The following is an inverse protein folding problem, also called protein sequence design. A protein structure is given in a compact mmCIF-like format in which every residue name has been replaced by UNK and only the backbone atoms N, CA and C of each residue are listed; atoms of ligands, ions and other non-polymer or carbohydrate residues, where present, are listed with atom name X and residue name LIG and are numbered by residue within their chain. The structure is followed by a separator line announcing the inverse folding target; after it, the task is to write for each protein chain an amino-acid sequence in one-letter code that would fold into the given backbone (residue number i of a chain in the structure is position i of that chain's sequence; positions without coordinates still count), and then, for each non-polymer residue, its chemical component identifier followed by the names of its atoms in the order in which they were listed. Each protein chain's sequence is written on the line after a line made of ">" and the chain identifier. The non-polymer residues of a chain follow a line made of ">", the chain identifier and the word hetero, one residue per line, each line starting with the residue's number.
data_IF_849019688505
#
_entry.id   IF_849019688505
#
_cell.length_a   1.000
_cell.length_b   1.000
_cell.length_c   1.000
_cell.angle_alpha   90.00
_cell.angle_beta   90.00
_cell.angle_gamma   90.00
#
_symmetry.space_group_name_H-M   'P 1'
#
loop_
_entity.id
_entity.type
_entity.pdbx_description
1 polymer ?
#
# COMPACT_ATOMS: atom_id res chain seq x y z
N UNK A 1 -55.48 -8.12 -25.72
CA UNK A 1 -53.55 -8.47 -26.69
C UNK A 1 -53.01 -7.32 -26.65
N UNK A 2 -53.33 -5.88 -26.78
CA UNK A 2 -52.89 -5.28 -26.79
C UNK A 2 -52.18 -4.61 -25.52
N UNK A 3 -52.53 -4.90 -24.38
CA UNK A 3 -52.14 -4.92 -22.97
C UNK A 3 -51.31 -6.21 -22.50
N UNK A 4 -51.05 -6.92 -23.35
CA UNK A 4 -49.82 -7.95 -23.21
C UNK A 4 -48.37 -7.34 -23.80
N UNK A 5 -48.70 -6.74 -24.58
CA UNK A 5 -47.40 -6.21 -25.75
C UNK A 5 -46.41 -5.34 -24.97
N UNK A 6 -47.46 -4.24 -24.06
CA UNK A 6 -46.62 -3.30 -23.73
C UNK A 6 -46.14 -3.51 -22.51
N UNK A 7 -46.47 -4.36 -21.74
CA UNK A 7 -46.25 -4.80 -20.59
C UNK A 7 -44.68 -5.95 -20.85
N UNK A 8 -44.68 -6.69 -22.17
CA UNK A 8 -43.72 -7.15 -22.60
C UNK A 8 -42.34 -6.15 -23.00
N UNK A 9 -42.61 -5.31 -23.51
CA UNK A 9 -41.74 -4.01 -23.84
C UNK A 9 -41.24 -3.21 -22.82
N UNK A 10 -41.36 -2.98 -22.04
CA UNK A 10 -41.55 -2.31 -20.71
C UNK A 10 -40.47 -3.22 -19.45
N UNK A 11 -40.69 -4.66 -19.36
CA UNK A 11 -39.84 -5.55 -19.09
C UNK A 11 -38.90 -5.64 -19.95
N UNK A 12 -38.58 -5.98 -21.02
CA UNK A 12 -37.36 -5.79 -22.16
C UNK A 12 -36.46 -4.64 -21.67
N UNK A 13 -37.05 -3.51 -21.82
CA UNK A 13 -36.68 -2.23 -21.95
C UNK A 13 -36.06 -1.79 -20.70
N UNK A 14 -36.62 -2.45 -19.35
CA UNK A 14 -36.28 -2.89 -17.56
C UNK A 14 -34.81 -3.99 -18.02
N UNK A 15 -34.68 -4.35 -18.60
CA UNK A 15 -33.86 -5.37 -18.20
C UNK A 15 -32.65 -5.24 -19.41
N UNK A 16 -32.57 -4.65 -20.10
CA UNK A 16 -31.69 -3.83 -21.08
C UNK A 16 -30.87 -2.90 -20.15
N UNK A 17 -32.09 -2.16 -19.71
CA UNK A 17 -31.03 -0.74 -18.54
C UNK A 17 -30.53 -1.49 -17.81
N UNK A 18 -30.95 -1.92 -16.66
CA UNK A 18 -30.51 -2.68 -16.22
C UNK A 18 -29.14 -3.68 -16.35
N UNK A 19 -29.25 -4.16 -17.30
CA UNK A 19 -28.06 -4.59 -18.11
C UNK A 19 -26.78 -3.79 -18.10
N UNK A 20 -27.70 -2.57 -18.59
CA UNK A 20 -26.09 -1.82 -19.15
C UNK A 20 -25.66 -0.75 -18.09
N UNK A 21 -26.63 -0.70 -17.00
CA UNK A 21 -26.09 -0.31 -15.64
C UNK A 21 -24.72 -1.23 -14.95
N UNK A 22 -24.96 -2.36 -15.47
CA UNK A 22 -24.14 -3.75 -14.97
C UNK A 22 -22.73 -3.77 -15.46
N UNK A 23 -22.81 -3.11 -16.79
CA UNK A 23 -21.76 -3.19 -17.78
C UNK A 23 -20.52 -1.73 -17.22
N UNK A 24 -20.93 -0.62 -16.49
CA UNK A 24 -20.32 0.80 -16.36
C UNK A 24 -19.54 0.71 -15.32
N UNK A 25 -19.92 -0.54 -14.18
CA UNK A 25 -19.61 -0.81 -13.11
C UNK A 25 -17.98 -1.11 -12.89
N UNK A 26 -16.58 -0.12 -12.42
CA UNK A 26 -15.37 -0.06 -12.62
C UNK A 26 -14.91 -1.24 -11.87
N UNK A 27 -15.53 -1.94 -10.77
CA UNK A 27 -15.43 -3.04 -10.22
C UNK A 27 -16.37 -4.08 -9.64
N UNK A 28 -16.00 -5.26 -9.92
CA UNK A 28 -16.58 -6.72 -9.78
C UNK A 28 -17.18 -6.50 -8.18
N UNK A 29 -16.78 -5.42 -7.27
CA UNK A 29 -17.22 -5.69 -5.56
C UNK A 29 -18.48 -4.32 -5.77
N UNK A 30 -18.59 -3.64 -6.78
CA UNK A 30 -19.83 -2.86 -6.73
C UNK A 30 -20.80 -3.41 -7.34
N UNK A 31 -20.79 -4.09 -8.51
CA UNK A 31 -21.13 -5.29 -8.88
C UNK A 31 -22.07 -5.86 -7.74
N UNK A 32 -21.58 -6.76 -6.91
CA UNK A 32 -21.76 -8.03 -6.29
C UNK A 32 -22.47 -6.74 -4.90
N UNK A 33 -22.01 -5.84 -4.48
CA UNK A 33 -22.95 -4.83 -3.42
C UNK A 33 -23.86 -4.50 -4.15
N UNK A 34 -23.93 -4.19 -5.39
CA UNK A 34 -25.63 -3.99 -6.28
C UNK A 34 -26.58 -5.75 -6.16
N UNK A 35 -25.93 -6.00 -6.88
CA UNK A 35 -26.45 -7.40 -6.53
C UNK A 35 -27.24 -8.17 -5.85
N UNK A 36 -26.00 -8.69 -5.12
CA UNK A 36 -26.05 -9.56 -3.15
C UNK A 36 -26.13 -8.72 -2.18
N UNK A 37 -27.95 -8.97 -1.57
CA UNK A 37 -28.12 -8.84 -0.65
C UNK A 37 -27.78 -10.11 0.60
N UNK A 38 -27.81 -10.28 2.17
CA UNK A 38 -27.01 -8.72 2.63
C UNK A 38 -25.60 -8.67 2.70
N UNK A 39 -25.09 -7.57 2.13
CA UNK A 39 -23.71 -7.03 2.62
C UNK A 39 -23.33 -6.80 3.75
N UNK A 40 -21.84 -8.02 3.99
CA UNK A 40 -21.24 -8.18 5.28
C UNK A 40 -20.03 -7.59 5.23
N UNK A 41 -19.50 -6.61 5.93
CA UNK A 41 -17.94 -6.24 6.03
C UNK A 41 -17.22 -7.18 7.12
N UNK A 42 -16.22 -7.59 6.92
CA UNK A 42 -15.18 -7.86 7.77
C UNK A 42 -14.49 -6.97 8.39
N UNK A 43 -15.00 -6.87 9.58
CA UNK A 43 -14.78 -5.91 10.81
C UNK A 43 -13.80 -5.84 11.70
N UNK A 44 -12.59 -7.85 11.89
CA UNK A 44 -11.50 -7.78 12.52
C UNK A 44 -10.12 -7.42 11.67
N UNK A 45 -9.54 -6.70 12.19
CA UNK A 45 -8.10 -6.80 11.36
C UNK A 45 -6.90 -7.15 12.15
N UNK A 46 -6.26 -8.05 11.67
CA UNK A 46 -5.58 -8.93 11.96
C UNK A 46 -4.05 -9.11 11.78
N UNK A 47 -3.56 -8.61 10.29
CA UNK A 47 -2.56 -7.76 10.01
C UNK A 47 -1.71 -7.11 10.18
N UNK A 48 -2.04 -6.21 10.80
CA UNK A 48 -0.95 -4.90 11.47
C UNK A 48 -0.25 -5.42 12.71
N UNK A 49 1.07 -5.72 13.42
CA UNK A 49 1.53 -5.71 14.87
C UNK A 49 0.98 -4.89 15.31
N UNK A 50 1.05 -3.39 14.93
CA UNK A 50 0.60 -2.19 16.05
C UNK A 50 -0.83 -1.99 15.51
N UNK A 51 -1.59 -1.38 16.51
CA UNK A 51 -2.46 -0.64 15.88
C UNK A 51 -2.29 0.50 15.22
N UNK A 52 -1.22 1.37 15.45
CA UNK A 52 -0.83 2.73 15.21
C UNK A 52 -1.13 2.31 13.22
N UNK A 53 -0.38 1.49 13.08
CA UNK A 53 -0.79 1.05 11.40
C UNK A 53 -1.36 1.25 11.03
N UNK A 54 -2.51 0.68 11.24
CA UNK A 54 -4.31 0.51 10.61
C UNK A 54 -4.97 1.99 11.08
N UNK A 55 -4.72 2.71 11.84
CA UNK A 55 -5.45 3.56 12.65
C UNK A 55 -6.01 4.70 11.67
N UNK A 56 -5.07 4.96 10.58
CA UNK A 56 -5.39 6.00 9.16
C UNK A 56 -6.21 5.03 8.70
N UNK A 57 -6.00 4.31 8.65
CA UNK A 57 -7.05 3.72 7.41
C UNK A 57 -8.42 3.27 7.87
N UNK A 58 -8.51 2.70 9.29
CA UNK A 58 -9.73 2.68 9.76
C UNK A 58 -10.63 3.96 10.22
N UNK A 59 -9.85 4.94 10.19
CA UNK A 59 -10.75 6.41 10.41
C UNK A 59 -11.24 7.13 9.18
N UNK A 60 -10.63 6.87 7.68
CA UNK A 60 -10.75 7.68 6.57
C UNK A 60 -11.40 6.44 5.75
N UNK A 61 -11.11 5.06 5.92
CA UNK A 61 -11.97 4.18 4.99
C UNK A 61 -12.94 3.45 5.80
N UNK A 62 -12.75 3.02 7.16
CA UNK A 62 -13.61 2.09 7.56
C UNK A 62 -14.39 2.78 8.60
N UNK A 63 -14.43 3.82 9.10
CA UNK A 63 -15.25 4.78 9.84
C UNK A 63 -15.13 4.37 11.26
N UNK A 64 -14.10 4.33 11.56
CA UNK A 64 -13.57 3.38 13.27
C UNK A 64 -14.47 2.15 13.02
N UNK A 65 -14.55 1.25 12.17
CA UNK A 65 -15.33 0.13 12.28
C UNK A 65 -14.53 -1.02 12.75
N UNK A 66 -13.28 -1.02 12.10
CA UNK A 66 -12.06 -1.96 12.40
C UNK A 66 -12.10 -2.31 13.44
N UNK A 67 -12.22 -3.54 13.84
CA UNK A 67 -11.61 -4.13 15.73
C UNK A 67 -10.35 -4.45 15.55
N UNK A 68 -9.48 -3.96 16.20
CA UNK A 68 -7.99 -3.50 16.33
C UNK A 68 -7.53 -3.93 17.72
N UNK A 69 -6.85 -4.94 17.48
CA UNK A 69 -6.09 -6.02 18.90
C UNK A 69 -4.94 -4.88 19.26
N UNK A 70 -4.90 -4.73 20.71
CA UNK A 70 -4.04 -4.16 21.24
C UNK A 70 -2.55 -4.05 20.97
N UNK A 71 -1.67 -3.58 20.82
CA UNK A 71 -0.14 -4.16 20.91
C UNK A 71 0.19 -4.30 22.12
N UNK A 72 0.99 -5.40 22.61
CA UNK A 72 2.02 -5.44 23.51
C UNK A 72 2.83 -4.19 24.00
N UNK A 73 3.51 -3.89 22.58
CA UNK A 73 4.25 -2.50 22.34
C UNK A 73 4.00 -1.38 22.50
N UNK A 74 4.16 -0.30 23.97
CA UNK A 74 3.36 0.74 24.07
C UNK A 74 4.19 2.18 23.01
N UNK A 75 5.33 1.67 22.43
CA UNK A 75 5.99 2.71 21.27
C UNK A 75 4.96 2.97 19.99
N UNK A 76 4.97 3.92 19.49
CA UNK A 76 4.52 4.14 18.36
C UNK A 76 5.37 3.32 16.64
N UNK A 77 4.50 2.63 16.17
CA UNK A 77 5.38 1.61 14.60
C UNK A 77 5.42 2.47 13.79
N UNK A 78 5.18 3.95 13.75
CA UNK A 78 5.22 5.04 13.04
C UNK A 78 6.07 6.27 13.77
N UNK A 79 7.73 6.53 12.90
CA UNK A 79 8.32 7.32 13.10
C UNK A 79 8.25 8.32 11.88
N UNK A 80 8.60 9.37 12.09
CA UNK A 80 8.82 10.54 11.21
C UNK A 80 9.68 11.48 11.36
N UNK A 81 10.20 11.41 10.13
CA UNK A 81 11.65 12.13 10.05
C UNK A 81 11.33 13.46 9.57
N UNK A 82 11.96 14.60 9.70
CA UNK A 82 11.41 15.89 9.24
C UNK A 82 12.86 16.43 8.08
N UNK A 83 13.12 16.44 7.06
CA UNK A 83 14.40 17.04 6.21
C UNK A 83 13.38 18.26 5.83
N UNK A 84 14.15 19.54 6.97
CA UNK A 84 13.77 21.16 6.53
C UNK A 84 14.21 22.34 5.28
N UNK A 85 14.96 21.67 4.54
CA UNK A 85 15.77 22.19 3.79
C UNK A 85 15.62 21.43 2.46
N UNK A 86 14.77 20.37 2.35
CA UNK A 86 14.46 19.16 1.16
C UNK A 86 14.10 20.09 -0.18
N UNK A 87 14.27 20.18 -1.53
CA UNK A 87 13.84 20.79 -1.98
C UNK A 87 13.96 19.64 -3.71
N UNK A 88 12.65 19.01 -4.18
CA UNK A 88 11.98 18.56 -5.05
C UNK A 88 12.87 19.80 -6.64
N UNK A 89 13.79 18.48 -6.84
CA UNK A 89 14.64 19.07 -8.25
C UNK A 89 13.97 17.90 -9.60
N UNK A 90 13.42 18.29 -10.61
CA UNK A 90 13.70 17.33 -11.41
C UNK A 90 12.81 15.37 -11.18
N UNK A 91 12.18 16.17 -10.16
CA UNK A 91 11.59 14.96 -9.82
C UNK A 91 12.41 13.75 -8.37
N UNK A 92 13.70 14.72 -7.75
CA UNK A 92 14.29 13.97 -7.24
C UNK A 92 14.71 15.12 -5.72
N UNK A 93 14.81 14.30 -4.05
CA UNK A 93 14.61 15.46 -3.60
C UNK A 93 16.22 14.73 -2.78
N UNK A 94 17.18 15.66 -3.10
CA UNK A 94 18.72 14.54 -2.70
C UNK A 94 18.81 14.52 -1.18
N UNK A 95 18.78 15.48 -0.54
CA UNK A 95 18.80 15.37 1.06
C UNK A 95 17.53 14.62 1.78
N UNK A 96 16.43 14.26 0.71
CA UNK A 96 15.60 13.13 1.69
C UNK A 96 16.27 11.79 1.63
N UNK A 97 16.91 11.25 -0.10
CA UNK A 97 17.73 10.23 -0.35
C UNK A 97 18.72 10.11 0.53
N UNK A 98 19.86 10.99 1.19
CA UNK A 98 20.43 10.91 2.07
C UNK A 98 19.98 10.82 3.02
N UNK A 99 18.95 11.05 3.60
CA UNK A 99 18.53 10.66 5.24
C UNK A 99 17.82 9.18 4.89
N UNK A 100 17.38 9.13 3.55
CA UNK A 100 16.61 7.43 3.79
C UNK A 100 17.70 6.49 3.95
N UNK A 101 19.26 6.59 3.05
CA UNK A 101 20.45 5.80 3.38
C UNK A 101 20.90 5.71 4.60
N UNK A 102 20.94 6.80 5.33
CA UNK A 102 21.65 6.93 6.87
C UNK A 102 19.90 6.22 8.16
N UNK A 103 18.60 6.66 7.56
CA UNK A 103 17.85 5.73 8.23
C UNK A 103 17.97 4.05 7.84
N UNK A 104 18.18 3.53 6.54
CA UNK A 104 18.26 1.97 6.22
C UNK A 104 19.53 1.01 6.95
N UNK A 105 20.86 2.32 6.84
CA UNK A 105 21.72 1.33 7.56
C UNK A 105 21.47 1.28 9.22
N UNK A 106 20.94 2.62 9.89
CA UNK A 106 20.84 2.13 11.15
C UNK A 106 19.38 1.15 11.29
N UNK A 107 18.54 0.97 10.35
CA UNK A 107 17.85 -0.01 10.55
C UNK A 107 18.36 -1.53 10.40
N UNK A 108 19.19 -1.78 9.31
CA UNK A 108 20.10 -2.46 9.20
C UNK A 108 21.25 -2.97 10.06
N UNK A 109 21.48 -2.24 11.45
CA UNK A 109 22.29 -2.03 12.48
C UNK A 109 21.40 -2.67 13.91
N UNK A 110 20.75 -2.07 13.95
CA UNK A 110 19.59 -1.88 14.97
C UNK A 110 18.93 -3.38 14.84
N UNK A 111 18.50 -3.69 13.76
CA UNK A 111 17.15 -5.04 13.56
C UNK A 111 17.86 -6.28 12.12
N UNK A 112 19.17 -6.43 12.66
CA UNK A 112 19.55 -7.43 11.40
C UNK A 112 18.58 -8.29 11.44
N UNK A 113 17.72 -9.20 12.10
CA UNK A 113 16.91 -10.06 11.59
C UNK A 113 15.77 -9.48 11.13
N UNK A 114 15.31 -8.34 10.66
CA UNK A 114 13.86 -8.12 10.24
C UNK A 114 13.98 -7.30 8.60
N UNK A 115 13.10 -7.72 7.73
CA UNK A 115 12.74 -7.50 6.82
C UNK A 115 12.52 -6.06 6.69
N UNK A 116 13.32 -5.34 5.32
CA UNK A 116 13.53 -4.17 5.03
C UNK A 116 13.00 -3.19 3.42
N UNK A 117 11.80 -2.66 3.59
CA UNK A 117 11.53 -2.23 2.12
C UNK A 117 11.58 -0.62 2.32
N UNK A 118 12.01 -0.02 1.10
CA UNK A 118 11.59 1.46 0.80
C UNK A 118 10.90 2.01 -0.08
N UNK A 119 9.87 2.53 0.03
CA UNK A 119 9.30 2.95 -1.37
C UNK A 119 9.08 4.78 -0.93
N UNK A 120 9.20 5.02 -2.26
CA UNK A 120 9.64 6.73 -2.38
C UNK A 120 8.04 6.95 -3.69
N UNK A 121 7.49 8.16 -3.72
CA UNK A 121 6.90 8.46 -4.05
C UNK A 121 6.85 8.46 -5.74
N UNK A 122 7.67 8.41 -6.05
CA UNK A 122 7.82 8.34 -7.88
C UNK A 122 9.21 7.28 -7.97
N UNK A 123 9.47 7.15 -9.51
CA UNK A 123 9.96 6.33 -9.90
C UNK A 123 11.46 7.15 -9.86
N UNK A 124 11.79 8.41 -9.99
CA UNK A 124 13.26 8.99 -10.31
C UNK A 124 13.58 8.66 -8.90
N UNK A 125 12.71 9.42 -7.54
CA UNK A 125 13.08 9.48 -6.32
C UNK A 125 13.93 7.81 -6.13
N UNK A 126 12.61 7.01 -6.74
CA UNK A 126 13.29 5.02 -5.90
C UNK A 126 14.73 4.80 -6.58
N UNK A 127 15.21 5.12 -8.23
CA UNK A 127 16.33 5.15 -8.81
C UNK A 127 17.74 5.73 -8.28
N UNK A 128 16.90 7.05 -7.35
CA UNK A 128 18.09 7.60 -6.94
C UNK A 128 18.57 7.30 -5.40
N UNK A 129 17.46 6.72 -4.57
CA UNK A 129 18.08 5.65 -3.83
C UNK A 129 18.61 4.56 -3.92
N UNK A 130 17.85 3.71 -5.16
CA UNK A 130 19.12 2.28 -4.95
C UNK A 130 19.86 2.69 -5.48
N UNK A 131 20.36 4.03 -5.86
CA UNK A 131 21.91 3.93 -6.81
C UNK A 131 22.43 4.68 -5.82
N UNK A 132 22.54 5.16 -5.03
CA UNK A 132 23.26 5.86 -3.79
C UNK A 132 23.28 4.27 -2.56
N UNK A 133 21.96 3.72 -2.65
CA UNK A 133 22.61 2.50 -1.76
C UNK A 133 23.40 1.53 -2.17
N UNK A 134 23.02 0.91 -3.50
CA UNK A 134 24.27 0.46 -4.45
C UNK A 134 25.58 1.15 -3.75
N UNK A 135 26.23 2.03 -4.16
CA UNK A 135 27.63 2.93 -3.72
C UNK A 135 27.95 2.66 -2.25
N UNK A 136 26.95 2.89 -1.55
CA UNK A 136 27.14 2.36 0.01
C UNK A 136 27.68 1.08 0.18
N UNK A 137 26.69 -0.18 -0.44
CA UNK A 137 27.17 -1.34 -0.66
C UNK A 137 28.31 -2.19 -0.40
N UNK A 138 29.12 -0.72 -1.45
CA UNK A 138 30.36 -1.38 -1.18
C UNK A 138 31.56 -1.12 -0.07
N UNK A 139 31.05 -0.34 0.87
CA UNK A 139 31.71 0.08 2.32
C UNK A 139 30.62 -0.89 3.41
N UNK A 140 29.69 -1.71 3.25
CA UNK A 140 28.91 -1.83 3.98
C UNK A 140 28.24 -3.40 3.73
N UNK A 141 29.11 -4.53 4.24
CA UNK A 141 28.88 -5.39 4.01
C UNK A 141 27.45 -6.00 4.25
N UNK A 142 26.65 -6.40 5.55
CA UNK A 142 25.51 -6.18 5.54
C UNK A 142 24.54 -5.50 4.39
N UNK A 143 24.69 -4.37 4.31
CA UNK A 143 23.32 -3.53 2.82
C UNK A 143 24.17 -4.52 2.01
N UNK A 144 25.10 -4.67 1.45
CA UNK A 144 25.56 -5.56 0.07
C UNK A 144 24.59 -6.76 0.53
N UNK A 145 24.69 -7.90 1.20
CA UNK A 145 23.96 -9.05 1.31
C UNK A 145 22.88 -8.98 1.14
N UNK A 146 21.91 -8.29 1.58
CA UNK A 146 20.75 -7.62 1.69
C UNK A 146 20.19 -7.25 -0.03
N UNK A 147 21.07 -6.18 -0.39
CA UNK A 147 20.68 -6.11 -1.71
C UNK A 147 20.97 -7.31 -3.11
N UNK A 148 21.95 -8.14 -2.45
CA UNK A 148 21.95 -9.12 -3.49
C UNK A 148 20.71 -10.81 -3.44
N UNK A 149 20.18 -10.54 -2.20
CA UNK A 149 19.25 -11.56 -2.14
C UNK A 149 18.07 -11.14 -2.73
N UNK A 150 17.56 -11.48 -3.61
CA UNK A 150 16.33 -11.42 -4.59
C UNK A 150 15.45 -12.45 -4.48
N UNK A 151 14.18 -12.29 -4.36
CA UNK A 151 12.94 -12.96 -4.15
C UNK A 151 12.91 -13.59 -3.09
N UNK A 152 13.28 -13.10 -2.04
CA UNK A 152 13.06 -13.40 -0.67
C UNK A 152 12.42 -12.72 0.22
N UNK A 153 12.15 -13.01 1.31
CA UNK A 153 11.41 -12.22 1.71
C UNK A 153 12.40 -11.32 2.97
N UNK A 154 13.76 -11.54 3.00
CA UNK A 154 15.05 -10.94 3.40
C UNK A 154 15.48 -9.81 2.39
N UNK A 155 14.84 -10.03 1.20
CA UNK A 155 15.39 -8.82 0.29
C UNK A 155 15.36 -7.44 0.37
N UNK A 156 15.98 -6.18 0.81
CA UNK A 156 16.17 -5.19 0.70
C UNK A 156 15.59 -4.66 -0.53
N UNK A 157 14.20 -4.18 -0.87
CA UNK A 157 13.71 -3.60 -1.83
C UNK A 157 13.96 -1.98 -1.69
N UNK A 158 13.83 -0.85 -3.28
CA UNK A 158 13.21 0.65 -3.16
C UNK A 158 12.44 0.34 -4.40
N UNK A 159 11.39 0.83 -4.37
CA UNK A 159 10.74 0.36 -5.43
C UNK A 159 9.76 1.85 -5.33
N UNK A 160 8.94 2.49 -6.45
CA UNK A 160 8.08 3.55 -6.00
C UNK A 160 7.15 3.30 -5.39
N UNK A 161 5.92 3.80 -5.14
CA UNK A 161 4.49 3.78 -4.65
C UNK A 161 3.42 2.94 -5.70
N UNK A 162 3.63 2.72 -6.83
CA UNK A 162 2.57 2.26 -8.05
C UNK A 162 3.19 0.54 -8.13
N UNK A 163 4.59 0.66 -7.62
CA UNK A 163 4.80 -0.91 -8.10
C UNK A 163 4.90 -1.59 -6.39
N UNK A 164 4.88 -1.43 -5.43
CA UNK A 164 4.71 -1.74 -4.41
C UNK A 164 3.87 -2.56 -3.83
N UNK A 165 3.15 -2.72 -4.70
CA UNK A 165 1.12 -3.57 -4.78
C UNK A 165 1.53 -4.95 -4.14
N UNK A 166 1.04 -5.52 -2.93
CA UNK A 166 1.72 -6.73 -2.60
C UNK A 166 2.69 -6.64 -1.68
N UNK A 167 3.42 -6.13 -1.45
CA UNK A 167 5.01 -6.75 -1.11
C UNK A 167 4.42 -6.34 0.41
N UNK A 168 4.95 -6.58 1.31
CA UNK A 168 5.13 -6.82 2.83
C UNK A 168 6.52 -7.01 3.77
N UNK A 169 6.61 -6.32 4.42
CA UNK A 169 8.05 -6.30 5.59
C UNK A 169 7.22 -6.43 6.86
N UNK A 170 8.62 -6.39 7.41
CA UNK A 170 8.76 -6.48 8.53
C UNK A 170 7.78 -5.26 10.08
#
# INVERSE_FOLDING_TARGET
>A
SFFQRTASVDEEEAEVEADTELLDEESILDLCTKTFNPVRRLKWHYRSRHGSLIAFSNKHFYNNELVVFPSCDRDFAIHRHLVTDARYAKGVNLPEVKLVCDVVLEQLELYPDRSLGVVAMNEAQASEIDEQLEMLSLHHEELRRRMELKDTSEELFVKSLEKVQGDERD
#
